data_IF_200704503299
#
_entry.id   IF_200704503299
#
_cell.length_a   1.000
_cell.length_b   1.000
_cell.length_c   1.000
_cell.angle_alpha   90.00
_cell.angle_beta   90.00
_cell.angle_gamma   90.00
#
_symmetry.space_group_name_H-M   'P 1'
#
loop_
_entity.id
_entity.type
_entity.pdbx_description
1 polymer ?
#
# COMPACT_ATOMS: atom_id res chain seq x y z
N UNK A 1 -29.50 28.56 39.97
CA UNK A 1 -28.64 27.71 39.14
C UNK A 1 -28.76 27.51 37.62
N UNK A 2 -28.30 27.95 36.64
CA UNK A 2 -28.52 27.69 35.37
C UNK A 2 -27.94 26.44 34.71
N UNK A 3 -28.20 25.62 34.07
CA UNK A 3 -27.48 24.09 33.79
C UNK A 3 -26.68 25.04 32.68
N UNK A 4 -25.57 24.41 33.31
CA UNK A 4 -24.19 24.34 31.88
C UNK A 4 -24.61 23.41 30.72
N UNK A 5 -25.33 24.22 29.66
CA UNK A 5 -25.60 23.11 28.28
C UNK A 5 -24.39 23.79 27.33
N UNK A 6 -22.85 23.44 28.13
CA UNK A 6 -21.61 23.69 27.11
C UNK A 6 -22.06 22.93 26.05
N UNK A 7 -22.72 23.66 24.77
CA UNK A 7 -22.25 22.81 23.54
C UNK A 7 -20.75 22.54 23.61
N UNK A 8 -19.98 21.16 23.53
CA UNK A 8 -18.55 20.56 23.24
C UNK A 8 -18.58 20.98 21.34
N UNK A 9 -18.19 22.26 21.56
CA UNK A 9 -17.42 22.20 19.95
C UNK A 9 -16.76 21.37 19.62
N UNK A 10 -17.31 20.31 18.24
CA UNK A 10 -16.32 19.30 18.25
C UNK A 10 -15.15 19.48 17.76
N UNK A 11 -14.08 18.87 18.52
CA UNK A 11 -12.57 19.63 18.27
C UNK A 11 -12.20 19.12 17.10
N UNK A 12 -11.13 19.27 16.25
CA UNK A 12 -10.48 18.99 15.26
C UNK A 12 -9.47 17.97 16.00
N UNK A 13 -9.44 16.71 15.39
CA UNK A 13 -8.19 16.14 16.20
C UNK A 13 -6.73 16.42 15.69
N UNK A 14 -5.63 16.04 16.31
CA UNK A 14 -4.00 16.67 16.40
C UNK A 14 -3.76 15.67 14.98
N UNK A 15 -4.34 14.34 14.51
CA UNK A 15 -3.98 13.81 13.76
C UNK A 15 -4.93 13.45 12.35
N UNK A 16 -4.90 13.21 11.42
CA UNK A 16 -5.40 12.24 10.49
C UNK A 16 -5.03 10.86 9.91
N UNK A 17 -6.48 10.41 9.21
CA UNK A 17 -6.66 9.28 8.51
C UNK A 17 -5.67 9.32 7.11
N UNK A 18 -5.67 8.44 7.08
CA UNK A 18 -4.97 8.31 5.36
C UNK A 18 -4.96 6.85 4.92
N UNK A 19 -6.11 7.00 4.05
CA UNK A 19 -6.77 5.31 3.43
C UNK A 19 -6.58 5.12 2.06
N UNK A 20 -5.53 4.22 2.21
CA UNK A 20 -4.85 3.37 0.81
C UNK A 20 -6.16 2.46 -0.51
N UNK A 21 -6.34 2.63 -1.03
CA UNK A 21 -7.40 1.89 -1.73
C UNK A 21 -6.59 1.18 -2.87
N UNK A 22 -6.54 -0.06 -3.39
CA UNK A 22 -5.57 -0.44 -4.46
C UNK A 22 -6.66 -1.95 -4.83
N UNK A 23 -6.78 -1.32 -6.08
CA UNK A 23 -7.76 -2.72 -6.81
C UNK A 23 -6.80 -3.54 -7.94
N UNK A 24 -7.56 -4.34 -7.77
CA UNK A 24 -7.28 -5.16 -9.03
C UNK A 24 -6.85 -4.85 -10.43
N UNK A 25 -6.43 -6.26 -11.34
CA UNK A 25 -6.46 -5.76 -12.58
C UNK A 25 -7.66 -5.87 -13.04
N UNK A 26 -8.46 -5.27 -14.10
CA UNK A 26 -9.11 -5.41 -15.06
C UNK A 26 -9.93 -6.72 -15.34
N UNK A 27 -8.42 -7.30 -15.99
CA UNK A 27 -8.82 -8.61 -16.43
C UNK A 27 -9.22 -9.95 -15.09
N UNK A 28 -8.78 -9.24 -13.80
CA UNK A 28 -9.38 -10.05 -13.03
C UNK A 28 -10.99 -9.57 -12.39
N UNK A 29 -11.19 -8.88 -12.64
CA UNK A 29 -12.65 -8.24 -12.62
C UNK A 29 -13.51 -8.69 -13.68
N UNK A 30 -12.49 -9.34 -15.18
CA UNK A 30 -13.41 -9.31 -15.95
C UNK A 30 -14.58 -10.81 -16.05
N UNK A 31 -14.80 -11.33 -15.13
CA UNK A 31 -15.80 -12.09 -15.01
C UNK A 31 -17.41 -11.81 -14.46
N UNK A 32 -17.26 -9.90 -14.47
CA UNK A 32 -18.14 -9.05 -14.10
C UNK A 32 -18.67 -8.18 -15.11
N UNK A 33 -20.14 -7.86 -15.30
CA UNK A 33 -20.19 -6.34 -15.75
C UNK A 33 -18.85 -4.68 -15.77
N UNK A 34 -18.75 -4.51 -16.72
CA UNK A 34 -17.86 -3.17 -16.51
C UNK A 34 -18.49 -2.00 -15.59
N UNK A 35 -19.65 -2.05 -15.40
CA UNK A 35 -20.79 -1.03 -15.04
C UNK A 35 -20.88 -1.37 -13.36
N UNK A 36 -20.35 -2.19 -12.71
CA UNK A 36 -19.88 -2.86 -11.47
C UNK A 36 -18.99 -2.18 -10.99
N UNK A 37 -18.91 -1.52 -9.82
CA UNK A 37 -17.97 -1.00 -8.96
C UNK A 37 -17.13 -2.08 -7.84
N UNK A 38 -15.98 -2.14 -8.26
CA UNK A 38 -15.32 -3.51 -6.91
C UNK A 38 -15.62 -3.10 -5.64
N UNK A 39 -15.69 -3.53 -4.96
CA UNK A 39 -15.92 -3.31 -3.21
C UNK A 39 -14.63 -2.22 -3.08
N UNK A 40 -13.42 -2.51 -3.08
CA UNK A 40 -12.14 -1.53 -2.88
C UNK A 40 -12.73 -0.01 -3.49
N UNK A 41 -13.00 0.05 -4.75
CA UNK A 41 -13.94 1.48 -5.22
C UNK A 41 -15.07 1.87 -4.64
N UNK A 42 -16.03 0.86 -4.01
CA UNK A 42 -17.08 1.11 -3.50
C UNK A 42 -16.51 2.05 -2.02
N UNK A 43 -15.69 1.43 -0.90
CA UNK A 43 -15.05 1.62 0.15
C UNK A 43 -14.27 3.27 0.10
N UNK A 44 -13.87 3.28 -1.43
CA UNK A 44 -12.41 4.83 -1.84
C UNK A 44 -14.15 5.69 -2.18
N UNK A 45 -15.53 5.38 -2.67
CA UNK A 45 -16.27 6.72 -3.01
C UNK A 45 -17.03 6.77 -1.60
N UNK A 46 -17.29 6.03 -0.70
CA UNK A 46 -18.12 5.64 0.44
C UNK A 46 -17.80 6.85 1.55
N UNK A 47 -16.00 6.42 1.81
CA UNK A 47 -15.70 7.55 2.73
C UNK A 47 -15.97 8.83 3.02
N UNK A 48 -15.74 9.38 4.07
CA UNK A 48 -16.32 10.78 3.98
C UNK A 48 -15.10 11.48 4.71
N UNK A 49 -14.87 12.95 3.73
CA UNK A 49 -13.66 13.97 3.97
C UNK A 49 -13.41 13.63 5.38
N UNK A 50 -13.93 13.92 6.41
CA UNK A 50 -13.98 13.06 7.72
C UNK A 50 -14.52 12.80 8.66
N UNK A 51 -14.62 12.57 9.80
CA UNK A 51 -15.35 12.04 10.63
C UNK A 51 -15.20 11.89 12.31
N UNK A 52 -15.55 11.82 13.39
CA UNK A 52 -15.47 11.17 14.33
C UNK A 52 -14.63 10.44 14.84
N UNK A 53 -13.56 10.55 15.97
CA UNK A 53 -12.55 9.84 16.76
C UNK A 53 -13.71 8.91 17.94
N UNK A 54 -12.99 7.86 18.65
CA UNK A 54 -13.76 7.68 19.45
C UNK A 54 -14.10 8.84 20.86
N UNK A 55 -13.30 9.81 21.00
CA UNK A 55 -13.61 10.79 21.75
C UNK A 55 -14.59 11.77 21.41
N UNK A 56 -15.24 11.96 19.98
CA UNK A 56 -16.39 12.47 19.29
C UNK A 56 -15.12 14.11 18.56
N UNK A 57 -14.18 13.90 18.57
CA UNK A 57 -13.15 14.56 17.90
C UNK A 57 -13.05 14.51 16.03
N UNK A 58 -13.59 16.05 15.55
CA UNK A 58 -13.11 15.67 14.07
C UNK A 58 -12.13 15.03 13.47
N UNK A 59 -12.06 14.00 12.77
CA UNK A 59 -10.76 13.97 12.24
C UNK A 59 -10.52 13.85 11.04
N UNK A 60 -9.75 14.41 10.52
CA UNK A 60 -9.71 14.28 8.82
C UNK A 60 -9.19 12.99 7.80
N UNK A 61 -9.66 12.80 6.50
CA UNK A 61 -9.90 11.54 6.11
C UNK A 61 -9.40 11.71 4.81
N UNK A 62 -8.22 11.10 4.14
CA UNK A 62 -7.37 11.45 3.03
C UNK A 62 -7.33 10.21 2.80
N UNK A 63 -8.31 10.21 1.44
CA UNK A 63 -7.99 9.20 0.41
C UNK A 63 -7.48 8.91 -0.85
N UNK A 64 -6.47 7.55 -1.20
CA UNK A 64 -5.77 7.60 -2.29
C UNK A 64 -6.66 6.07 -3.06
N UNK A 65 -7.06 6.12 -4.17
CA UNK A 65 -7.65 5.11 -5.09
C UNK A 65 -6.83 5.24 -6.18
N UNK A 66 -6.01 3.63 -6.42
CA UNK A 66 -5.47 2.90 -7.64
C UNK A 66 -6.17 1.93 -8.11
N UNK A 67 -6.74 2.26 -9.28
CA UNK A 67 -7.78 1.63 -10.33
C UNK A 67 -6.94 0.26 -10.50
N UNK A 68 -6.15 -0.61 -10.52
CA UNK A 68 -4.58 -1.07 -10.93
C UNK A 68 -4.28 -1.06 -12.61
N UNK A 69 -3.58 -1.56 -12.64
CA UNK A 69 -3.04 -1.48 -14.41
C UNK A 69 -4.23 -1.92 -15.02
N UNK A 70 -4.55 -1.21 -16.15
CA UNK A 70 -5.74 -1.53 -16.89
C UNK A 70 -6.76 0.09 -17.63
N UNK A 71 -6.57 0.89 -16.51
CA UNK A 71 -7.44 2.02 -16.89
C UNK A 71 -6.89 3.24 -17.93
N UNK A 72 -6.07 2.95 -18.82
CA UNK A 72 -5.00 3.79 -19.56
C UNK A 72 -5.50 2.45 -21.29
N UNK A 73 -5.93 2.85 -22.04
CA UNK A 73 -5.71 2.78 -23.44
C UNK A 73 -3.79 2.44 -24.03
N UNK A 74 -4.08 1.45 -24.08
CA UNK A 74 -2.65 1.26 -24.98
C UNK A 74 -2.17 -0.45 -24.99
N UNK A 75 -3.07 -1.05 -25.70
CA UNK A 75 -3.08 -2.75 -25.77
C UNK A 75 -1.77 -3.51 -26.09
N UNK A 76 -1.00 -2.88 -27.07
CA UNK A 76 0.27 -2.90 -27.34
C UNK A 76 1.24 -3.06 -26.76
N UNK A 77 1.31 -2.69 -25.40
CA UNK A 77 2.68 -2.96 -24.71
C UNK A 77 2.18 -4.43 -23.72
N UNK A 78 1.31 -4.86 -23.56
CA UNK A 78 0.48 -5.99 -22.40
C UNK A 78 1.34 -7.31 -22.65
N UNK A 79 1.90 -7.38 -24.29
CA UNK A 79 1.95 -8.37 -24.93
C UNK A 79 3.43 -8.71 -25.16
N UNK A 80 4.36 -7.49 -25.29
CA UNK A 80 5.77 -7.54 -25.02
C UNK A 80 6.88 -7.68 -23.97
N UNK A 81 6.03 -7.24 -23.00
CA UNK A 81 6.67 -7.73 -21.53
C UNK A 81 5.84 -8.67 -20.93
N UNK A 82 6.78 -9.82 -20.39
CA UNK A 82 6.22 -10.70 -19.36
C UNK A 82 6.45 -9.80 -17.80
N UNK A 83 5.61 -8.80 -17.49
CA UNK A 83 5.71 -7.98 -17.04
C UNK A 83 4.48 -7.44 -15.90
N UNK A 84 4.20 -8.74 -14.61
CA UNK A 84 3.47 -9.05 -13.88
C UNK A 84 4.29 -7.86 -12.62
N UNK A 85 5.74 -8.07 -12.69
CA UNK A 85 6.98 -7.37 -11.62
C UNK A 85 6.77 -6.14 -12.02
N UNK A 86 7.16 -5.32 -13.34
CA UNK A 86 7.32 -4.39 -13.20
C UNK A 86 5.97 -2.80 -13.47
N UNK A 87 4.95 -3.59 -13.14
CA UNK A 87 4.13 -2.73 -13.18
C UNK A 87 3.31 -2.81 -11.48
N UNK A 88 3.94 -3.56 -10.46
CA UNK A 88 3.19 -3.75 -9.31
C UNK A 88 4.57 -2.87 -8.11
N UNK A 89 5.73 -2.72 -9.07
CA UNK A 89 6.41 -1.76 -8.11
C UNK A 89 6.49 -0.17 -8.32
N UNK A 90 5.97 -0.24 -9.58
CA UNK A 90 5.48 0.99 -9.71
C UNK A 90 3.89 1.42 -8.89
N UNK A 91 3.07 0.68 -9.41
CA UNK A 91 1.63 0.44 -7.99
C UNK A 91 2.28 0.92 -6.59
N UNK A 92 3.31 0.33 -5.91
CA UNK A 92 4.24 0.22 -4.32
C UNK A 92 4.34 1.36 -4.29
N UNK A 93 5.33 2.07 -5.64
CA UNK A 93 6.30 3.18 -5.04
C UNK A 93 5.36 4.29 -5.41
N UNK A 94 3.77 4.63 -6.09
CA UNK A 94 3.04 5.26 -5.91
C UNK A 94 2.03 5.42 -4.52
N UNK A 95 1.85 4.24 -4.16
CA UNK A 95 1.25 4.19 -2.85
C UNK A 95 2.01 4.53 -1.99
N UNK A 96 3.24 4.03 -1.96
CA UNK A 96 4.72 4.66 -0.56
C UNK A 96 4.66 6.33 -0.90
N UNK A 97 5.07 6.75 -2.01
CA UNK A 97 5.27 8.00 -2.20
C UNK A 97 4.11 9.02 -1.75
N UNK A 98 2.87 8.32 -2.01
CA UNK A 98 1.50 9.36 -1.10
C UNK A 98 1.44 9.44 0.20
N UNK A 99 1.99 8.34 0.71
CA UNK A 99 2.06 8.46 2.36
C UNK A 99 3.16 9.00 2.82
N UNK A 100 4.12 8.73 1.75
CA UNK A 100 5.45 10.18 2.52
C UNK A 100 5.46 11.40 2.06
N UNK A 101 4.44 11.69 1.39
CA UNK A 101 4.29 13.03 1.08
C UNK A 101 2.97 13.37 1.93
N UNK A 102 2.11 12.82 2.70
CA UNK A 102 1.30 12.88 3.30
C UNK A 102 0.96 12.24 4.93
N UNK A 103 2.49 12.02 5.10
CA UNK A 103 2.29 11.13 6.72
C UNK A 103 2.72 11.97 7.42
N UNK A 104 2.69 12.54 8.59
CA UNK A 104 2.93 12.96 9.80
C UNK A 104 2.86 11.93 11.22
N UNK A 105 4.08 12.20 11.76
CA UNK A 105 4.23 11.45 12.73
C UNK A 105 2.65 11.34 13.97
N UNK A 106 2.04 10.04 14.08
CA UNK A 106 0.82 10.11 15.21
C UNK A 106 -0.76 9.74 14.23
N UNK A 107 -0.45 9.84 12.76
CA UNK A 107 -1.49 9.43 11.45
C UNK A 107 -1.26 8.51 11.96
N UNK A 108 -3.01 7.88 11.06
CA UNK A 108 -3.22 6.72 11.00
C UNK A 108 -3.32 6.28 9.51
N UNK A 109 -3.12 5.30 9.50
CA UNK A 109 -2.85 4.33 7.96
C UNK A 109 -3.74 3.12 7.80
N UNK A 110 -4.40 3.39 7.07
CA UNK A 110 -5.59 2.27 6.71
C UNK A 110 -5.21 1.79 5.25
N UNK A 111 -5.16 0.49 4.83
CA UNK A 111 -5.18 -0.46 3.80
C UNK A 111 -6.43 -1.17 3.38
N UNK A 112 -6.69 -0.79 1.77
CA UNK A 112 -7.73 -1.40 1.25
C UNK A 112 -7.07 -2.12 0.20
N UNK A 113 -6.96 -3.61 -0.13
CA UNK A 113 -6.99 -3.95 -1.67
C UNK A 113 -7.46 -5.56 -2.13
N UNK A 114 -7.98 -5.28 -3.01
CA UNK A 114 -8.91 -6.72 -3.87
C UNK A 114 -7.65 -7.41 -4.81
N UNK A 115 -7.45 -8.75 -4.73
CA UNK A 115 -6.63 -9.51 -6.24
C UNK A 115 -5.40 -8.54 -5.64
N UNK A 116 -4.69 -8.64 -7.27
CA UNK A 116 -3.34 -7.73 -7.34
C UNK A 116 -2.95 -6.55 -6.14
N UNK A 117 -3.90 -5.81 -6.06
CA UNK A 117 -4.42 -4.64 -4.97
C UNK A 117 -4.21 -5.40 -3.90
N UNK A 118 -4.55 -6.16 -3.49
CA UNK A 118 -4.41 -7.03 -1.86
C UNK A 118 -2.53 -7.14 -1.80
N UNK A 119 -2.32 -7.46 -2.98
CA UNK A 119 -0.74 -8.01 -2.60
C UNK A 119 0.03 -6.61 -2.90
N UNK A 120 -0.01 -5.50 -3.53
CA UNK A 120 0.13 -4.28 -3.47
C UNK A 120 0.05 -3.84 -2.26
N UNK A 121 -0.46 -3.63 -1.41
CA UNK A 121 -0.98 -3.04 -0.21
C UNK A 121 -0.71 -3.74 0.84
N UNK A 122 -0.59 -5.12 0.75
CA UNK A 122 0.51 -6.37 1.98
C UNK A 122 1.95 -5.34 1.97
N UNK A 123 2.42 -5.67 0.79
CA UNK A 123 3.87 -5.02 0.43
C UNK A 123 3.94 -3.91 0.41
N UNK A 124 3.41 -2.78 0.44
CA UNK A 124 3.38 -1.53 1.21
C UNK A 124 3.34 -1.71 2.69
N UNK A 125 1.83 -2.01 3.36
CA UNK A 125 2.35 -2.35 4.63
C UNK A 125 3.29 -3.12 5.26
N UNK A 126 4.16 -3.97 4.56
CA UNK A 126 4.98 -4.63 5.10
C UNK A 126 6.44 -3.66 5.25
N UNK A 127 6.56 -3.05 4.04
CA UNK A 127 7.65 -1.88 3.97
C UNK A 127 7.32 -1.21 4.98
N UNK A 128 5.87 -0.53 5.04
CA UNK A 128 6.12 0.67 6.52
C UNK A 128 6.05 0.14 7.91
N UNK A 129 5.67 -1.26 7.36
CA UNK A 129 5.82 -1.71 9.37
C UNK A 129 7.58 -1.81 9.83
N UNK A 130 8.09 -2.37 8.41
CA UNK A 130 9.88 -2.35 8.70
C UNK A 130 10.50 -1.56 8.58
N UNK A 131 10.41 -0.68 8.23
CA UNK A 131 11.08 0.35 7.77
C UNK A 131 10.84 1.86 8.51
N UNK A 132 9.71 1.58 8.39
CA UNK A 132 8.87 3.09 8.24
C UNK A 132 8.49 3.92 6.97
N UNK A 133 8.11 5.21 6.92
CA UNK A 133 7.70 5.87 6.04
C UNK A 133 8.84 6.99 5.95
N UNK A 134 9.19 7.05 4.90
CA UNK A 134 10.30 8.17 4.22
C UNK A 134 9.78 9.66 4.32
N UNK A 135 10.90 10.06 4.55
CA UNK A 135 10.41 11.68 4.50
C UNK A 135 10.05 12.11 3.03
N UNK A 136 9.16 12.67 2.35
CA UNK A 136 9.01 13.01 0.98
C UNK A 136 10.68 13.32 0.00
N UNK A 137 11.41 14.80 0.99
CA UNK A 137 12.75 14.81 0.58
C UNK A 137 13.88 13.53 -0.07
N UNK A 138 13.76 12.32 0.70
CA UNK A 138 14.27 11.54 0.01
C UNK A 138 13.87 9.89 -0.44
N UNK A 139 12.58 10.36 -1.13
CA UNK A 139 11.89 9.73 -2.23
C UNK A 139 13.04 8.64 -3.21
N UNK A 140 13.82 9.75 -3.70
CA UNK A 140 14.80 9.46 -4.30
C UNK A 140 15.72 8.43 -4.10
N UNK A 141 15.55 7.55 -2.98
CA UNK A 141 16.14 6.54 -2.64
C UNK A 141 15.43 4.92 -2.27
N UNK A 142 14.34 5.81 -2.63
CA UNK A 142 12.59 4.71 -2.39
C UNK A 142 13.15 3.46 -3.52
N UNK A 143 13.85 3.78 -4.57
CA UNK A 143 14.13 2.73 -5.58
C UNK A 143 14.92 2.03 -5.16
N UNK A 144 16.72 1.98 -5.02
CA UNK A 144 17.40 1.72 -4.37
C UNK A 144 16.92 0.96 -2.95
N UNK A 145 16.36 0.98 -1.97
CA UNK A 145 15.66 0.83 -0.79
C UNK A 145 14.68 -0.18 -1.01
N UNK A 146 13.89 -0.18 -2.08
CA UNK A 146 12.48 -1.33 -2.69
C UNK A 146 13.37 -2.44 -3.04
N UNK A 147 14.41 -2.23 -4.10
CA UNK A 147 15.34 -3.05 -4.38
C UNK A 147 15.96 -4.18 -3.52
N UNK A 148 16.50 -3.45 -2.27
CA UNK A 148 16.85 -4.37 -1.26
C UNK A 148 15.87 -5.57 -0.15
N UNK A 149 15.04 -4.06 -0.16
CA UNK A 149 13.84 -5.14 1.05
C UNK A 149 13.52 -6.46 -0.23
N UNK A 150 13.16 -6.13 -1.15
CA UNK A 150 12.94 -7.31 -1.88
C UNK A 150 14.13 -8.90 -2.52
N UNK A 151 14.79 -8.07 -2.51
CA UNK A 151 16.45 -9.05 -1.87
C UNK A 151 16.67 -9.63 -0.65
N UNK A 152 16.13 -9.19 0.54
CA UNK A 152 16.11 -9.71 1.82
C UNK A 152 14.89 -10.67 1.61
N UNK A 153 15.27 -12.38 1.30
CA UNK A 153 14.43 -12.90 1.07
C UNK A 153 14.64 -14.41 2.39
N UNK A 154 16.35 -13.81 2.82
CA UNK A 154 16.87 -14.85 4.13
C UNK A 154 15.84 -14.75 5.76
N UNK A 155 14.60 -14.57 5.67
CA UNK A 155 13.92 -14.25 6.66
C UNK A 155 14.38 -13.21 8.08
N UNK A 156 15.77 -12.39 7.80
CA UNK A 156 15.87 -11.36 8.63
C UNK A 156 15.36 -10.46 9.01
N UNK A 157 14.90 -9.66 9.45
CA UNK A 157 14.79 -8.29 9.68
C UNK A 157 15.47 -7.44 8.58
N UNK A 158 14.74 -6.50 7.93
CA UNK A 158 15.46 -5.51 6.70
C UNK A 158 16.06 -5.03 7.29
N UNK A 159 16.10 -4.04 8.98
CA UNK A 159 16.49 -3.14 10.06
C UNK A 159 18.18 -3.77 10.01
N UNK A 160 18.61 -5.18 10.08
CA UNK A 160 19.55 -5.83 10.24
C UNK A 160 20.27 -6.17 8.79
N UNK A 161 19.68 -5.95 8.15
CA UNK A 161 20.80 -6.14 6.82
C UNK A 161 21.72 -4.83 6.79
N UNK A 162 23.10 -5.72 5.84
CA UNK A 162 24.18 -4.54 5.63
C UNK A 162 23.54 -3.22 4.88
N UNK A 163 22.71 -3.89 3.75
CA UNK A 163 22.02 -2.33 2.92
C UNK A 163 21.59 -1.42 3.86
N UNK A 164 20.79 -1.58 5.19
CA UNK A 164 20.28 -1.21 5.64
C UNK A 164 20.81 -0.13 6.78
N UNK A 165 21.99 -1.03 7.31
CA UNK A 165 23.22 -0.35 8.14
C UNK A 165 23.97 0.86 7.57
N UNK A 166 24.29 0.67 6.32
CA UNK A 166 24.92 1.49 5.72
C UNK A 166 24.16 2.72 5.15
N UNK A 167 23.13 2.66 5.02
CA UNK A 167 21.97 3.59 4.06
C UNK A 167 21.18 4.17 5.18
N UNK A 168 20.78 3.73 6.58
CA UNK A 168 19.63 4.02 7.27
C UNK A 168 20.10 5.68 7.56
N UNK A 169 21.41 6.19 7.45
CA UNK A 169 21.25 8.14 7.52
C UNK A 169 20.84 8.70 6.89
N UNK A 170 20.61 8.01 5.60
CA UNK A 170 20.20 9.17 4.57
C UNK A 170 18.92 8.49 4.06
N UNK A 171 18.12 8.14 5.06
CA UNK A 171 16.82 7.24 4.54
C UNK A 171 15.49 8.64 5.43
N UNK A 172 16.09 8.67 7.13
CA UNK A 172 15.25 9.88 7.35
C UNK A 172 13.74 9.48 7.90
N UNK A 173 13.65 7.89 8.36
CA UNK A 173 12.73 7.70 8.89
C UNK A 173 11.66 7.88 9.49
N UNK A 174 10.66 8.26 9.42
CA UNK A 174 9.91 8.24 11.00
C UNK A 174 9.58 6.52 10.80
N UNK A 175 9.99 6.19 12.15
CA UNK A 175 9.87 4.32 13.10
C UNK A 175 9.07 4.19 13.59
N UNK A 176 7.54 4.94 14.11
CA UNK A 176 6.61 4.37 14.68
C UNK A 176 5.67 4.65 14.18
N UNK A 177 5.26 4.26 12.70
CA UNK A 177 4.29 3.92 11.86
C UNK A 177 3.07 3.29 12.45
N UNK A 178 1.86 3.96 12.59
CA UNK A 178 0.64 2.74 13.30
C UNK A 178 0.01 2.26 11.97
N UNK A 179 -0.04 1.68 11.43
CA UNK A 179 -1.16 0.66 10.75
C UNK A 179 -2.62 0.08 11.67
N UNK A 180 -3.81 0.85 11.07
CA UNK A 180 -4.34 0.59 12.00
C UNK A 180 -5.38 -0.86 11.11
N UNK A 181 -5.51 -0.70 9.86
CA UNK A 181 -6.47 -1.63 9.09
C UNK A 181 -5.62 -2.29 7.94
N UNK A 182 -5.68 -3.24 7.79
CA UNK A 182 -4.54 -3.99 6.49
C UNK A 182 -6.28 -4.92 6.20
N UNK A 183 -7.57 -4.50 4.86
CA UNK A 183 -8.37 -4.78 4.88
C UNK A 183 -7.92 -5.84 3.14
N UNK A 184 -7.98 -6.76 3.09
CA UNK A 184 -7.71 -7.49 2.07
C UNK A 184 -8.36 -8.67 1.05
N UNK A 185 -9.35 -8.79 0.12
CA UNK A 185 -10.06 -9.44 -0.57
C UNK A 185 -9.06 -10.64 -1.77
N UNK A 186 -8.91 -12.07 -1.79
CA UNK A 186 -8.84 -12.83 -2.44
C UNK A 186 -7.41 -12.40 -3.48
N UNK A 187 -6.48 -12.39 -2.32
CA UNK A 187 -4.94 -12.68 -2.56
C UNK A 187 -4.53 -13.60 -3.65
N UNK A 188 -3.92 -13.02 -4.75
CA UNK A 188 -3.60 -13.77 -5.97
C UNK A 188 -2.02 -14.43 -5.35
N UNK A 189 -2.06 -15.40 -5.06
CA UNK A 189 -0.67 -15.82 -4.74
C UNK A 189 0.25 -15.48 -6.07
N UNK A 190 0.72 -14.68 -6.02
CA UNK A 190 2.10 -14.44 -7.27
C UNK A 190 3.32 -15.24 -6.90
N UNK A 191 3.50 -16.72 -6.52
CA UNK A 191 3.76 -17.59 -6.33
C UNK A 191 4.14 -18.75 -7.43
N UNK A 192 4.74 -18.62 -8.51
CA UNK A 192 5.47 -19.65 -9.50
C UNK A 192 6.31 -19.99 -8.57
N UNK A 193 6.53 -21.12 -8.28
CA UNK A 193 7.42 -21.68 -7.39
C UNK A 193 7.73 -22.46 -8.83
N UNK A 194 9.62 -21.88 -9.14
CA UNK A 194 9.47 -23.10 -10.13
C UNK A 194 9.56 -24.50 -9.94
N UNK A 195 8.74 -25.14 -9.63
CA UNK A 195 8.69 -27.05 -9.67
C UNK A 195 9.81 -27.07 -10.66
N UNK A 196 11.14 -27.48 -10.25
CA UNK A 196 12.41 -28.68 -10.44
C UNK A 196 11.51 -29.45 -10.99
N UNK A 197 10.82 -29.90 -12.45
CA UNK A 197 11.09 -31.16 -12.76
C UNK A 197 11.76 -30.99 -14.14
N UNK A 198 12.72 -31.97 -14.65
CA UNK A 198 12.97 -32.62 -15.67
C UNK A 198 14.57 -32.86 -15.85
N UNK A 199 15.35 -33.39 -14.83
CA UNK A 199 16.69 -34.08 -15.40
C UNK A 199 16.21 -35.36 -15.07
N UNK A 200 16.15 -36.38 -16.03
CA UNK A 200 15.63 -37.66 -16.10
C UNK A 200 15.63 -38.21 -17.15
N UNK A 201 16.43 -38.38 -18.95
CA UNK A 201 16.29 -39.24 -19.87
C UNK A 201 17.69 -38.77 -20.87
N UNK A 202 18.67 -38.76 -20.23
CA UNK A 202 19.40 -39.44 -21.78
C UNK A 202 21.07 -40.13 -21.06
N UNK A 203 20.73 -41.67 -20.81
CA UNK A 203 21.48 -42.59 -20.54
C UNK A 203 21.03 -43.79 -20.95
N UNK A 204 21.04 -44.24 -22.30
CA UNK A 204 21.04 -45.93 -22.55
C UNK A 204 21.52 -45.95 -23.86
#
# INVERSE_FOLDING_TARGET
MPRESAQLAARLASYKRIILCADGTWLASDLGDASMPSNVARIARTIATSGPDLHGNIVQQIVSYHSGLGAGELPFQKAIYGGIGWGLDNEVCQIYEFISNNYVKGDELFFFGFSRGAFTVRSVAGLVSDIGVLSSQHMSHFTEMWKAYRENTGGQPFRKTAWYQQNQGKLRLENEVRIKVVGVWDTVGALVRADSSEAASDRS
#
